data_IF_237869097915
#
_entry.id   IF_237869097915
#
_cell.length_a   1.000
_cell.length_b   1.000
_cell.length_c   1.000
_cell.angle_alpha   90.00
_cell.angle_beta   90.00
_cell.angle_gamma   90.00
#
_symmetry.space_group_name_H-M   'P 1'
#
loop_
_entity.id
_entity.type
_entity.pdbx_description
1 polymer ?
#
# COMPACT_ATOMS: atom_id res chain seq x y z
N UNK A 1 -36.80 14.43 -16.88
CA UNK A 1 -35.83 15.58 -16.17
C UNK A 1 -36.50 15.11 -14.61
N UNK A 2 -35.43 13.80 -14.24
CA UNK A 2 -36.00 13.31 -12.51
C UNK A 2 -34.36 13.59 -11.83
N UNK A 3 -34.54 14.47 -10.68
CA UNK A 3 -33.26 14.64 -9.99
C UNK A 3 -32.08 13.61 -9.50
N UNK A 4 -31.02 14.39 -10.31
CA UNK A 4 -29.60 13.84 -9.52
C UNK A 4 -30.02 14.22 -8.21
N UNK A 5 -29.97 13.57 -6.99
CA UNK A 5 -29.97 13.66 -5.79
C UNK A 5 -28.45 14.20 -5.43
N UNK A 6 -28.11 14.89 -5.94
CA UNK A 6 -26.92 15.59 -4.98
C UNK A 6 -26.85 15.74 -3.43
N UNK A 7 -25.96 14.31 -3.43
CA UNK A 7 -25.39 13.90 -2.31
C UNK A 7 -23.92 14.68 -1.96
N UNK A 8 -24.06 16.05 -1.97
CA UNK A 8 -22.99 16.47 -1.30
C UNK A 8 -22.32 16.23 0.06
N UNK A 9 -22.37 15.02 0.23
CA UNK A 9 -21.49 15.09 1.89
C UNK A 9 -20.92 15.82 1.82
N UNK A 10 -20.26 16.88 2.80
CA UNK A 10 -19.02 17.47 2.57
C UNK A 10 -17.82 16.66 2.61
N UNK A 11 -16.78 16.91 1.68
CA UNK A 11 -15.43 16.80 1.46
C UNK A 11 -14.52 16.25 2.48
N UNK A 12 -15.19 16.89 3.79
CA UNK A 12 -14.61 16.85 5.01
C UNK A 12 -15.49 15.96 6.17
N UNK A 13 -15.50 15.00 6.15
CA UNK A 13 -15.88 13.62 7.03
C UNK A 13 -15.07 13.56 7.85
N UNK A 14 -15.10 13.45 9.18
CA UNK A 14 -14.34 12.90 9.95
C UNK A 14 -14.10 11.49 10.03
N UNK A 15 -14.79 10.92 9.40
CA UNK A 15 -14.31 9.36 9.62
C UNK A 15 -12.86 9.68 8.56
N UNK A 16 -13.04 10.36 7.35
CA UNK A 16 -12.01 10.57 6.58
C UNK A 16 -10.79 11.21 6.94
N UNK A 17 -10.70 12.29 7.22
CA UNK A 17 -9.74 13.12 8.42
C UNK A 17 -9.06 11.97 9.18
N UNK A 18 -10.03 11.11 9.90
CA UNK A 18 -9.03 9.96 10.91
C UNK A 18 -8.13 9.23 9.99
N UNK A 19 -9.09 8.40 8.50
CA UNK A 19 -8.10 7.66 8.21
C UNK A 19 -6.54 8.29 7.25
N UNK A 20 -6.76 9.87 6.82
CA UNK A 20 -5.99 10.99 6.57
C UNK A 20 -4.44 10.46 7.65
N UNK A 21 -4.83 11.11 8.89
CA UNK A 21 -3.90 11.17 10.12
C UNK A 21 -3.76 10.16 10.31
N UNK A 22 -4.18 8.61 10.13
CA UNK A 22 -3.53 7.24 10.23
C UNK A 22 -2.62 6.55 9.10
N UNK A 23 -2.85 7.54 8.15
CA UNK A 23 -2.05 7.17 6.55
C UNK A 23 -1.05 7.99 7.04
N UNK A 24 -0.95 9.06 6.99
CA UNK A 24 0.25 10.46 7.58
C UNK A 24 1.08 9.94 8.44
N UNK A 25 0.85 9.41 9.66
CA UNK A 25 1.54 8.89 10.58
C UNK A 25 2.18 7.83 10.35
N UNK A 26 1.73 6.74 9.66
CA UNK A 26 1.99 5.19 9.05
C UNK A 26 2.83 5.62 8.11
N UNK A 27 2.74 6.25 7.20
CA UNK A 27 3.92 6.82 6.37
C UNK A 27 5.04 7.70 6.53
N UNK A 28 4.96 8.38 7.60
CA UNK A 28 6.34 8.32 8.26
C UNK A 28 7.01 7.41 8.96
N UNK A 29 6.33 6.05 9.48
CA UNK A 29 7.40 4.78 9.56
C UNK A 29 7.26 4.35 8.60
N UNK A 30 6.60 4.24 7.64
CA UNK A 30 7.55 3.63 6.80
C UNK A 30 8.81 4.17 5.95
N UNK A 31 8.53 5.36 5.88
CA UNK A 31 10.14 6.42 5.34
C UNK A 31 10.81 6.27 6.77
N UNK A 32 11.18 6.06 7.76
CA UNK A 32 11.85 5.61 8.47
C UNK A 32 12.83 4.28 8.48
N UNK A 33 11.28 3.39 8.46
CA UNK A 33 12.10 1.53 8.75
C UNK A 33 12.75 2.02 7.22
N UNK A 34 12.53 2.30 6.33
CA UNK A 34 13.20 2.53 4.70
C UNK A 34 14.98 3.14 4.80
N UNK A 35 14.87 4.15 5.53
CA UNK A 35 16.03 4.96 5.88
C UNK A 35 17.06 3.83 7.02
N UNK A 36 16.45 3.28 7.71
CA UNK A 36 16.97 2.18 8.69
C UNK A 36 17.30 0.68 8.11
N UNK A 37 16.91 1.00 6.85
CA UNK A 37 17.13 -0.63 6.12
C UNK A 37 16.32 -2.04 6.50
N UNK A 38 14.81 -1.42 7.53
CA UNK A 38 14.18 -2.87 7.96
C UNK A 38 12.66 -2.64 7.41
N UNK A 39 13.18 -3.36 6.00
CA UNK A 39 12.22 -3.38 4.81
C UNK A 39 11.26 -4.39 5.56
N UNK A 40 11.25 -5.37 6.11
CA UNK A 40 10.42 -6.55 6.44
C UNK A 40 9.29 -5.75 7.24
N UNK A 41 10.34 -4.90 8.25
CA UNK A 41 9.13 -3.43 9.37
C UNK A 41 8.06 -2.54 8.35
N UNK A 42 9.13 -2.08 7.37
CA UNK A 42 8.32 -0.95 6.80
C UNK A 42 7.03 -1.63 5.77
N UNK A 43 7.19 -3.00 5.37
CA UNK A 43 6.19 -3.70 4.80
C UNK A 43 4.66 -4.56 6.35
N UNK A 44 5.43 -4.46 6.99
CA UNK A 44 3.81 -4.52 8.20
C UNK A 44 3.79 -3.05 8.70
N UNK A 45 4.30 -1.85 8.30
CA UNK A 45 3.64 -0.79 8.36
C UNK A 45 2.40 -0.36 7.05
N UNK A 46 3.01 -0.58 5.93
CA UNK A 46 2.09 -1.04 4.58
C UNK A 46 1.04 -1.53 4.74
N UNK A 47 1.34 -2.66 5.34
CA UNK A 47 -0.07 -3.89 5.69
C UNK A 47 -1.47 -2.72 6.24
N UNK A 48 -0.71 -1.87 7.65
CA UNK A 48 -1.91 -1.23 8.23
C UNK A 48 -1.95 -0.25 7.67
N UNK A 49 -1.33 0.15 6.57
CA UNK A 49 -1.99 1.85 5.46
C UNK A 49 -2.97 1.25 5.09
N UNK A 50 -2.77 -0.11 4.31
CA UNK A 50 -3.76 -0.86 3.56
C UNK A 50 -5.22 -1.21 4.03
N UNK A 51 -5.04 -1.51 4.97
CA UNK A 51 -6.48 -1.44 6.16
C UNK A 51 -7.17 -0.48 6.28
N UNK A 52 -6.66 0.87 5.75
CA UNK A 52 -7.33 2.18 5.65
C UNK A 52 -8.18 1.75 4.67
N UNK A 53 -8.49 1.36 3.27
CA UNK A 53 -8.83 1.01 1.80
C UNK A 53 -10.04 0.36 2.46
N UNK A 54 -10.01 -0.37 3.50
CA UNK A 54 -11.41 -1.22 4.08
C UNK A 54 -12.27 -0.52 5.13
N UNK A 55 -11.80 0.80 5.39
CA UNK A 55 -13.15 1.44 5.99
C UNK A 55 -14.39 1.78 5.65
N UNK A 56 -15.39 1.12 6.20
CA UNK A 56 -16.74 0.96 5.82
C UNK A 56 -17.60 2.54 5.40
N UNK A 57 -17.76 3.05 5.00
CA UNK A 57 -18.58 4.37 5.12
C UNK A 57 -17.96 5.31 4.44
N UNK A 58 -17.32 5.40 3.80
CA UNK A 58 -16.63 6.28 2.70
C UNK A 58 -17.05 6.40 1.31
N UNK A 59 -17.30 7.55 1.35
CA UNK A 59 -17.84 8.22 0.03
C UNK A 59 -16.86 7.84 -1.30
N UNK A 60 -17.42 7.84 -2.29
CA UNK A 60 -16.70 7.06 -3.34
C UNK A 60 -15.08 8.01 -3.85
N UNK A 61 -15.46 9.53 -3.76
CA UNK A 61 -14.61 10.47 -3.52
C UNK A 61 -13.63 10.72 -2.62
N UNK A 62 -13.78 10.50 -1.59
CA UNK A 62 -13.27 10.20 -0.16
C UNK A 62 -12.09 8.67 -0.32
N UNK A 63 -12.55 7.83 -0.96
CA UNK A 63 -12.12 6.28 -0.74
C UNK A 63 -11.11 6.51 -1.98
N UNK A 64 -11.70 7.07 -3.03
CA UNK A 64 -10.31 7.80 -4.06
C UNK A 64 -9.28 8.23 -3.50
N UNK A 65 -9.37 9.80 -3.00
CA UNK A 65 -8.36 10.21 -2.30
C UNK A 65 -7.67 9.93 -1.03
N UNK A 66 -7.91 8.62 -0.29
CA UNK A 66 -7.41 7.63 0.31
C UNK A 66 -6.79 6.61 -0.76
N UNK A 67 -7.45 5.79 -1.43
CA UNK A 67 -6.30 5.34 -2.49
C UNK A 67 -5.64 5.62 -3.37
N UNK A 68 -5.63 7.17 -3.31
CA UNK A 68 -4.16 7.59 -4.51
C UNK A 68 -3.28 7.85 -3.65
N UNK A 69 -3.41 8.35 -2.43
CA UNK A 69 -2.35 8.63 -1.48
C UNK A 69 -1.47 7.16 -0.57
N UNK A 70 -2.33 5.98 -0.39
CA UNK A 70 -1.71 5.18 -0.77
C UNK A 70 -0.98 4.19 -1.60
N UNK A 71 -1.39 4.24 -2.94
CA UNK A 71 -1.16 3.88 -4.16
C UNK A 71 0.60 4.31 -4.19
N UNK A 72 0.52 5.33 -4.29
CA UNK A 72 1.71 6.57 -3.78
C UNK A 72 2.89 5.82 -3.13
N UNK A 73 2.14 5.67 -1.72
CA UNK A 73 3.17 5.17 -0.70
C UNK A 73 3.62 3.75 -1.02
N UNK A 74 2.86 2.73 -1.78
CA UNK A 74 3.39 1.46 -2.22
C UNK A 74 4.07 1.86 -3.29
N UNK A 75 4.37 2.82 -4.28
CA UNK A 75 4.91 3.19 -5.55
C UNK A 75 6.75 3.27 -5.39
N UNK A 76 6.61 4.13 -3.77
CA UNK A 76 7.62 4.77 -2.86
C UNK A 76 8.32 3.42 -2.39
N UNK A 77 7.60 2.79 -1.69
CA UNK A 77 8.23 1.45 -1.45
C UNK A 77 8.50 0.36 -2.31
N UNK A 78 7.76 0.03 -3.10
CA UNK A 78 8.51 -0.78 -4.45
C UNK A 78 9.67 -0.23 -4.73
N UNK A 79 9.95 1.14 -5.09
CA UNK A 79 10.87 1.76 -6.20
C UNK A 79 12.30 1.14 -5.18
N UNK A 80 11.95 1.59 -3.80
CA UNK A 80 13.09 1.97 -2.18
C UNK A 80 13.10 -0.17 -2.30
N UNK A 81 12.45 -1.04 -2.47
CA UNK A 81 12.72 -2.32 -2.14
C UNK A 81 13.22 -3.00 -3.81
N UNK A 82 12.92 -2.15 -5.02
CA UNK A 82 13.66 -2.87 -6.03
C UNK A 82 15.57 -2.04 -5.99
N UNK A 83 15.10 -1.23 -5.01
CA UNK A 83 17.14 -0.69 -5.35
C UNK A 83 17.92 -1.50 -4.37
N UNK A 84 17.17 -1.36 -3.31
CA UNK A 84 17.16 -2.64 -1.99
C UNK A 84 17.68 -3.96 -2.34
N UNK A 85 17.11 -4.54 -3.36
CA UNK A 85 17.90 -6.09 -3.63
C UNK A 85 18.46 -5.97 -4.75
N UNK A 86 18.80 -4.63 -5.61
CA UNK A 86 19.63 -5.26 -6.25
C UNK A 86 21.36 -4.72 -6.03
N UNK A 87 21.41 -4.11 -4.79
CA UNK A 87 22.44 -4.15 -3.59
C UNK A 87 22.70 -4.97 -2.34
N UNK A 88 21.75 -5.86 -2.79
CA UNK A 88 21.52 -7.04 -2.16
C UNK A 88 21.27 -7.20 -0.57
N UNK A 89 20.41 -5.85 -0.02
CA UNK A 89 20.67 -5.69 0.84
C UNK A 89 19.23 -5.98 1.57
N UNK A 90 18.03 -6.60 0.56
CA UNK A 90 17.02 -7.30 0.74
C UNK A 90 16.90 -8.60 -0.08
N UNK A 91 16.49 -9.72 0.65
CA UNK A 91 15.86 -10.73 0.08
C UNK A 91 14.36 -10.53 -0.67
N UNK A 92 13.93 -10.62 -1.85
CA UNK A 92 12.43 -10.60 -2.61
C UNK A 92 11.38 -11.52 -1.73
N UNK A 93 12.16 -12.66 -1.49
CA UNK A 93 11.67 -14.12 -1.11
C UNK A 93 11.08 -14.32 0.54
N UNK A 94 12.16 -13.84 0.77
CA UNK A 94 11.36 -13.44 2.39
C UNK A 94 10.16 -12.50 2.44
N UNK A 95 10.83 -10.88 1.92
CA UNK A 95 9.07 -10.29 1.75
C UNK A 95 8.22 -10.44 1.25
N UNK A 96 8.05 -11.59 0.29
CA UNK A 96 6.91 -12.31 -0.54
C UNK A 96 6.47 -13.16 0.97
N UNK A 97 7.05 -14.04 1.62
CA UNK A 97 6.85 -15.16 2.71
C UNK A 97 5.95 -14.17 3.89
N UNK A 98 7.23 -13.15 4.02
CA UNK A 98 6.14 -12.33 4.65
C UNK A 98 5.08 -11.48 4.86
N UNK A 99 4.28 -11.04 3.52
CA UNK A 99 3.66 -10.54 2.65
C UNK A 99 2.85 -11.32 2.82
N UNK A 100 2.76 -12.71 2.43
CA UNK A 100 1.38 -14.06 2.72
C UNK A 100 0.81 -13.82 4.04
N UNK A 101 1.33 -13.74 5.35
CA UNK A 101 0.94 -13.33 6.36
C UNK A 101 -0.21 -12.70 7.00
N UNK A 102 -0.16 -12.03 5.45
CA UNK A 102 -1.31 -10.64 6.05
C UNK A 102 -2.24 -11.41 6.70
N UNK A 103 -2.93 -11.11 7.39
CA UNK A 103 -4.39 -11.86 7.95
C UNK A 103 -5.62 -10.97 7.29
N UNK A 104 -5.59 -10.12 6.36
CA UNK A 104 -6.70 -9.75 5.68
C UNK A 104 -6.52 -9.96 4.23
N UNK A 105 -7.37 -10.24 3.17
CA UNK A 105 -7.03 -10.56 1.73
C UNK A 105 -6.50 -8.72 1.21
N UNK A 106 -7.43 -7.58 1.49
CA UNK A 106 -7.02 -6.46 0.92
C UNK A 106 -5.34 -6.14 1.21
N UNK A 107 -4.64 -5.95 2.01
CA UNK A 107 -3.39 -5.71 2.45
C UNK A 107 -2.57 -6.55 1.93
N UNK A 108 -3.02 -7.91 1.48
CA UNK A 108 -2.22 -9.40 1.01
C UNK A 108 -2.16 -8.98 -0.19
N UNK A 109 -3.57 -8.94 -1.26
CA UNK A 109 -3.36 -8.71 -2.44
C UNK A 109 -2.09 -7.79 -2.97
N UNK A 110 -2.90 -6.59 -2.24
CA UNK A 110 -2.07 -5.09 -2.82
C UNK A 110 -0.57 -5.37 -2.63
N UNK A 111 0.13 -5.55 -1.68
CA UNK A 111 1.27 -6.55 -1.11
C UNK A 111 2.25 -7.49 -2.23
N UNK A 112 1.20 -8.49 -2.67
CA UNK A 112 1.98 -9.66 -3.36
C UNK A 112 2.18 -9.09 -4.75
N UNK A 113 1.21 -7.86 -5.41
CA UNK A 113 1.26 -7.21 -6.63
C UNK A 113 2.56 -6.35 -6.46
N UNK A 114 2.40 -5.41 -5.18
CA UNK A 114 3.94 -4.48 -5.17
C UNK A 114 5.41 -5.51 -5.33
N UNK A 115 5.42 -6.60 -4.55
CA UNK A 115 6.84 -7.47 -4.50
C UNK A 115 6.56 -7.86 -5.81
N UNK A 116 5.46 -8.59 -6.65
CA UNK A 116 5.34 -8.90 -7.84
C UNK A 116 5.86 -8.54 -8.72
N UNK A 117 5.51 -7.34 -9.30
CA UNK A 117 6.90 -6.43 -9.84
C UNK A 117 8.09 -6.19 -10.07
N UNK A 118 8.32 -6.24 -8.34
CA UNK A 118 9.86 -6.34 -7.90
C UNK A 118 10.16 -7.14 -8.63
N UNK A 119 9.81 -8.30 -8.32
CA UNK A 119 10.61 -9.68 -8.52
C UNK A 119 10.33 -9.95 -9.76
N UNK A 120 9.39 -9.75 -10.68
CA UNK A 120 9.34 -9.67 -12.26
C UNK A 120 10.79 -8.82 -13.13
N UNK A 121 10.64 -7.69 -12.39
CA UNK A 121 11.57 -6.40 -12.96
C UNK A 121 13.05 -6.84 -12.54
N UNK A 122 13.55 -7.95 -11.27
CA UNK A 122 14.68 -8.29 -10.94
C UNK A 122 15.15 -9.99 -11.70
N UNK A 123 14.32 -10.28 -11.70
CA UNK A 123 14.70 -11.73 -12.19
C UNK A 123 14.71 -11.92 -13.81
N UNK A 124 14.04 -11.44 -14.70
CA UNK A 124 13.99 -11.58 -15.73
C UNK A 124 12.48 -12.62 -15.96
N UNK A 125 11.96 -13.39 -15.04
CA UNK A 125 11.13 -14.47 -15.17
C UNK A 125 9.94 -13.81 -16.10
N UNK A 126 9.27 -14.35 -16.76
CA UNK A 126 8.21 -13.97 -18.05
C UNK A 126 7.12 -13.56 -16.94
N UNK A 127 6.32 -12.55 -17.23
CA UNK A 127 4.97 -12.42 -16.44
C UNK A 127 4.15 -13.18 -16.02
N UNK A 128 4.07 -14.73 -17.30
CA UNK A 128 3.33 -15.48 -17.23
C UNK A 128 3.31 -16.53 -16.01
N UNK A 129 4.35 -16.63 -15.47
CA UNK A 129 4.40 -17.61 -13.99
C UNK A 129 4.00 -16.55 -13.03
N UNK A 130 3.43 -15.60 -12.19
CA UNK A 130 3.14 -14.51 -11.62
C UNK A 130 1.82 -13.83 -12.08
N UNK A 131 1.24 -13.92 -13.07
CA UNK A 131 -0.06 -13.03 -13.51
C UNK A 131 -0.92 -14.14 -14.03
#
# INVERSE_FOLDING_TARGET
>A
PMERSKSSKPSNSPILNNAKNVIYRLEGKISRAIMEEEYGKALSFAMCVLDQLRVKSLTSEAYYEVFTRISDILRRLEARIFDAHKDKKVSIQELYEHAQHAGTIVPRLYLLITLGSVYIRCRGVPARDIL
#
